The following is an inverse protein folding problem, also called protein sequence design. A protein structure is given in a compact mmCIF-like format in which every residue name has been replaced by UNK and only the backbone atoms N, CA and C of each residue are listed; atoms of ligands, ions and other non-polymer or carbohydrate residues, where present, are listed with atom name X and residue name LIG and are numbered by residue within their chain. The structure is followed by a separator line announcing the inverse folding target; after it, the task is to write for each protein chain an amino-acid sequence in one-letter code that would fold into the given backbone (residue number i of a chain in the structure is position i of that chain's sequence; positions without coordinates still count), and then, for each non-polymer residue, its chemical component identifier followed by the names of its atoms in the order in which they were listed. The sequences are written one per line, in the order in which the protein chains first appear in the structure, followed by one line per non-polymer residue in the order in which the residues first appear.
data_IF_618143135494
#
_entry.id   IF_618143135494
#
_cell.length_a   1.000
_cell.length_b   1.000
_cell.length_c   1.000
_cell.angle_alpha   90.00
_cell.angle_beta   90.00
_cell.angle_gamma   90.00
#
_symmetry.space_group_name_H-M   'P 1'
#
loop_
_entity.id
_entity.type
_entity.pdbx_description
1 polymer ?
#
# COMPACT_ATOMS: atom_id res chain seq x y z
N UNK A 1 -12.74 -25.48 -14.23
CA UNK A 1 -11.58 -24.29 -14.04
C UNK A 1 -11.39 -23.51 -15.22
N UNK A 2 -11.35 -22.07 -14.90
CA UNK A 2 -10.60 -21.07 -15.68
C UNK A 2 -9.61 -19.89 -14.75
N UNK A 3 -8.28 -20.52 -15.67
CA UNK A 3 -7.57 -19.68 -14.62
C UNK A 3 -6.64 -18.81 -16.01
N UNK A 4 -6.82 -17.28 -15.41
CA UNK A 4 -6.41 -16.49 -15.94
C UNK A 4 -5.61 -15.62 -15.70
N UNK A 5 -4.24 -15.26 -16.59
CA UNK A 5 -2.88 -14.77 -16.07
C UNK A 5 -2.20 -14.17 -17.47
N UNK A 6 -0.43 -14.64 -17.63
CA UNK A 6 -0.07 -14.92 -16.45
C UNK A 6 0.28 -14.19 -15.16
N UNK A 7 0.52 -12.54 -15.81
CA UNK A 7 0.72 -11.69 -14.57
C UNK A 7 -0.59 -10.43 -15.02
N UNK A 8 -0.11 -9.43 -13.95
CA UNK A 8 -1.12 -8.62 -13.96
C UNK A 8 -1.46 -7.80 -14.41
N UNK A 9 -2.61 -6.72 -14.57
CA UNK A 9 -2.26 -5.50 -15.92
C UNK A 9 -2.65 -5.63 -17.58
N UNK A 10 -1.43 -4.80 -18.08
CA UNK A 10 -0.98 -5.21 -19.97
C UNK A 10 -0.44 -6.64 -20.08
N UNK A 11 -0.07 -7.56 -18.88
CA UNK A 11 0.47 -8.61 -19.04
C UNK A 11 -0.35 -10.10 -18.80
N UNK A 12 -1.57 -9.33 -18.34
CA UNK A 12 -2.38 -10.51 -18.01
C UNK A 12 -3.66 -10.59 -18.80
N UNK A 13 -4.72 -11.53 -18.11
CA UNK A 13 -6.16 -11.39 -19.13
C UNK A 13 -5.74 -12.13 -20.28
N UNK A 14 -4.93 -13.13 -20.34
CA UNK A 14 -4.75 -14.59 -21.02
C UNK A 14 -5.33 -15.44 -20.35
N UNK A 15 -6.54 -16.50 -21.10
CA UNK A 15 -6.61 -17.51 -20.81
C UNK A 15 -5.76 -19.10 -20.85
N UNK A 16 -4.69 -18.90 -19.79
CA UNK A 16 -3.56 -19.67 -19.76
C UNK A 16 -4.26 -21.40 -19.18
N UNK A 17 -5.63 -21.28 -18.86
CA UNK A 17 -6.29 -22.95 -19.00
C UNK A 17 -7.34 -22.66 -18.56
N UNK A 18 -8.39 -23.62 -19.50
CA UNK A 18 -10.10 -23.90 -19.31
C UNK A 18 -10.43 -25.50 -19.13
N UNK A 19 -10.85 -25.64 -18.55
CA UNK A 19 -11.18 -27.47 -18.31
C UNK A 19 -11.24 -27.97 -17.21
N UNK A 20 -11.61 -29.22 -16.67
CA UNK A 20 -11.90 -29.86 -15.71
C UNK A 20 -10.25 -29.30 -15.02
N UNK A 21 -10.30 -29.37 -13.74
CA UNK A 21 -9.02 -29.37 -12.53
C UNK A 21 -8.30 -30.40 -12.75
N UNK A 22 -7.78 -30.99 -13.00
CA UNK A 22 -6.79 -32.25 -13.04
C UNK A 22 -6.19 -31.98 -14.67
N UNK A 23 -6.26 -31.08 -15.66
CA UNK A 23 -5.96 -30.56 -16.87
C UNK A 23 -5.03 -29.51 -16.27
N UNK A 24 -5.45 -29.12 -15.48
CA UNK A 24 -4.78 -27.41 -15.20
C UNK A 24 -3.08 -27.45 -14.18
N UNK A 25 -3.28 -29.16 -13.84
CA UNK A 25 -1.68 -29.36 -13.50
C UNK A 25 -0.59 -29.40 -14.84
N UNK A 26 -1.05 -29.77 -16.21
CA UNK A 26 -0.13 -29.26 -17.00
C UNK A 26 0.13 -28.30 -17.47
N UNK A 27 -0.92 -26.99 -17.31
CA UNK A 27 -0.64 -25.82 -17.51
C UNK A 27 0.72 -25.02 -17.11
N UNK A 28 2.07 -25.01 -17.89
CA UNK A 28 3.43 -24.68 -17.11
C UNK A 28 3.27 -23.29 -17.10
N UNK A 29 2.43 -22.35 -17.32
CA UNK A 29 2.33 -20.55 -17.16
C UNK A 29 1.22 -19.96 -15.91
N UNK A 30 0.37 -21.37 -15.28
CA UNK A 30 -0.81 -21.47 -14.18
C UNK A 30 0.55 -21.29 -12.68
N UNK A 31 0.02 -20.18 -12.50
CA UNK A 31 0.83 -19.76 -10.79
C UNK A 31 -0.29 -20.83 -10.21
N UNK A 32 -1.59 -20.44 -10.37
CA UNK A 32 -2.80 -21.79 -9.30
C UNK A 32 -2.26 -23.32 -9.56
N UNK A 33 -1.50 -23.14 -10.88
CA UNK A 33 -1.51 -24.90 -10.44
C UNK A 33 -0.30 -25.31 -9.40
N UNK A 34 0.46 -24.89 -8.79
CA UNK A 34 1.42 -24.70 -7.69
C UNK A 34 0.90 -24.96 -6.68
N UNK A 35 -0.53 -24.15 -6.14
CA UNK A 35 -0.83 -24.38 -5.38
C UNK A 35 -1.73 -25.08 -4.79
N UNK A 36 -2.36 -25.35 -6.15
CA UNK A 36 -3.41 -26.67 -6.02
C UNK A 36 -3.07 -28.20 -6.20
N UNK A 37 -1.75 -28.11 -6.53
CA UNK A 37 -1.32 -29.61 -6.69
C UNK A 37 -0.27 -29.88 -5.76
N UNK A 38 0.53 -28.14 -5.67
CA UNK A 38 1.78 -29.17 -4.87
C UNK A 38 1.19 -29.52 -3.47
N UNK A 39 2.09 -30.23 -2.31
CA UNK A 39 1.58 -30.37 -1.57
C UNK A 39 2.55 -29.09 -0.57
N UNK A 40 1.89 -28.53 0.02
CA UNK A 40 2.04 -27.39 0.62
C UNK A 40 3.24 -28.04 2.20
N UNK A 41 4.55 -27.48 1.44
CA UNK A 41 5.58 -27.86 2.12
C UNK A 41 5.53 -26.81 3.32
N UNK A 42 5.52 -27.05 4.43
CA UNK A 42 5.63 -26.48 5.59
C UNK A 42 7.18 -26.20 6.06
N UNK A 43 7.38 -25.00 5.03
CA UNK A 43 9.30 -24.71 5.02
C UNK A 43 9.01 -24.60 6.93
N UNK A 44 9.62 -25.14 7.60
CA UNK A 44 9.67 -25.26 8.86
C UNK A 44 10.68 -24.26 9.31
N UNK A 45 9.97 -23.30 9.55
CA UNK A 45 10.94 -22.03 10.15
C UNK A 45 10.94 -22.34 11.54
N UNK A 46 12.42 -22.19 12.15
CA UNK A 46 13.09 -22.03 13.75
C UNK A 46 11.96 -20.75 14.30
N UNK A 47 11.55 -21.17 15.52
CA UNK A 47 10.77 -20.29 16.39
C UNK A 47 11.54 -19.05 16.29
N UNK A 48 11.32 -18.07 16.69
CA UNK A 48 12.06 -17.08 17.21
C UNK A 48 12.40 -16.80 18.89
N UNK A 49 12.81 -16.07 19.41
CA UNK A 49 12.63 -16.22 20.80
C UNK A 49 11.98 -14.86 21.20
N UNK A 50 11.42 -14.42 21.65
CA UNK A 50 10.89 -13.05 22.23
C UNK A 50 11.88 -12.49 22.68
N UNK A 51 11.85 -10.73 22.17
CA UNK A 51 12.96 -10.22 22.90
C UNK A 51 12.42 -9.45 24.28
N UNK A 52 10.53 -9.26 24.07
CA UNK A 52 10.09 -8.68 25.16
C UNK A 52 9.06 -9.14 24.57
N UNK A 53 7.76 -8.11 25.95
CA UNK A 53 6.27 -8.65 25.97
C UNK A 53 5.56 -7.46 26.09
N UNK A 54 4.87 -6.78 24.96
CA UNK A 54 3.71 -5.77 25.42
C UNK A 54 3.02 -6.49 25.93
N UNK A 55 2.31 -6.37 27.37
CA UNK A 55 1.56 -6.81 28.13
C UNK A 55 0.42 -5.95 28.06
N UNK A 56 -0.81 -6.08 27.77
CA UNK A 56 -2.37 -5.47 28.09
C UNK A 56 -3.11 -5.90 28.88
N UNK A 57 -3.88 -5.26 29.86
CA UNK A 57 -5.05 -5.47 30.42
C UNK A 57 -6.18 -4.89 31.09
N UNK A 58 -7.26 -5.83 31.42
CA UNK A 58 -8.69 -4.85 31.61
C UNK A 58 -9.10 -4.16 30.50
N UNK A 59 -8.63 -5.06 29.42
CA UNK A 59 -9.43 -4.96 27.83
C UNK A 59 -10.98 -4.83 27.96
N UNK A 60 -11.49 -4.04 27.58
CA UNK A 60 -13.19 -3.70 27.25
C UNK A 60 -13.11 -3.15 25.82
N UNK A 61 -13.70 -4.24 25.37
CA UNK A 61 -14.08 -3.45 23.86
C UNK A 61 -15.29 -4.05 23.42
N UNK A 62 -15.95 -3.68 22.70
CA UNK A 62 -17.36 -4.58 21.59
C UNK A 62 -17.55 -5.80 21.78
N UNK A 63 -17.25 -6.95 21.97
CA UNK A 63 -16.89 -8.16 22.43
C UNK A 63 -16.39 -8.85 23.54
N UNK A 64 -14.88 -8.06 23.66
CA UNK A 64 -14.00 -7.86 24.48
C UNK A 64 -14.60 -7.85 25.72
N UNK A 65 -14.46 -8.49 27.53
CA UNK A 65 -14.59 -8.42 28.71
C UNK A 65 -13.49 -8.76 29.32
N UNK A 66 -12.78 -7.41 30.12
CA UNK A 66 -11.96 -7.60 31.04
C UNK A 66 -10.77 -8.55 30.64
N UNK A 67 -10.43 -8.21 29.41
CA UNK A 67 -9.59 -9.61 29.18
C UNK A 67 -7.91 -9.10 29.09
N UNK A 68 -7.46 -9.91 29.28
CA UNK A 68 -5.32 -9.72 28.90
C UNK A 68 -5.01 -10.62 28.20
N UNK A 69 -4.05 -9.65 27.64
CA UNK A 69 -3.35 -10.50 26.30
C UNK A 69 -2.06 -10.01 26.34
N UNK A 70 -0.91 -10.58 25.68
CA UNK A 70 0.28 -10.81 25.51
C UNK A 70 0.86 -10.83 24.05
N UNK A 71 1.81 -9.79 23.82
CA UNK A 71 2.53 -9.74 22.36
C UNK A 71 3.47 -9.88 22.64
N UNK A 72 4.12 -11.01 22.02
CA UNK A 72 5.86 -11.04 22.14
C UNK A 72 6.15 -9.63 20.41
N UNK A 73 7.70 -9.44 20.89
CA UNK A 73 8.06 -8.05 20.44
C UNK A 73 9.55 -8.92 19.81
N UNK A 74 9.95 -8.36 18.54
CA UNK A 74 10.53 -8.79 17.92
C UNK A 74 10.62 -10.05 16.69
N UNK A 75 9.36 -9.94 16.26
CA UNK A 75 8.78 -10.87 15.67
C UNK A 75 7.78 -10.62 14.87
N UNK A 76 7.33 -11.59 13.96
CA UNK A 76 5.95 -11.79 13.62
C UNK A 76 5.07 -12.48 14.35
N UNK A 77 3.46 -11.73 14.41
CA UNK A 77 3.05 -12.72 15.59
C UNK A 77 1.58 -12.68 14.98
N UNK A 78 1.26 -13.63 14.68
CA UNK A 78 -0.33 -14.03 13.86
C UNK A 78 -1.40 -13.80 15.17
N UNK A 79 -2.54 -13.11 14.86
CA UNK A 79 -3.59 -13.05 15.69
C UNK A 79 -4.80 -14.13 15.07
N UNK A 80 -4.96 -14.87 15.72
CA UNK A 80 -5.86 -16.07 14.75
C UNK A 80 -7.44 -16.38 15.52
N UNK A 81 -8.36 -16.67 14.86
CA UNK A 81 -9.48 -16.77 15.31
C UNK A 81 -10.70 -16.81 14.53
N UNK A 82 -11.91 -17.19 14.89
CA UNK A 82 -13.34 -17.13 13.73
C UNK A 82 -13.38 -16.31 13.40
N UNK A 83 -14.61 -15.69 12.29
CA UNK A 83 -15.04 -14.45 12.11
C UNK A 83 -15.81 -14.21 13.50
N UNK A 84 -15.97 -12.93 13.74
CA UNK A 84 -16.75 -12.20 14.77
C UNK A 84 -16.23 -12.29 15.95
N UNK A 85 -14.82 -13.24 16.29
CA UNK A 85 -14.12 -13.62 17.44
C UNK A 85 -13.65 -12.45 18.21
N UNK A 86 -13.39 -10.98 17.64
CA UNK A 86 -13.35 -9.90 18.11
C UNK A 86 -11.57 -9.73 18.07
N UNK A 87 -11.00 -10.31 16.97
CA UNK A 87 -9.82 -10.34 16.51
C UNK A 87 -9.17 -8.77 16.02
N UNK A 88 -10.33 -8.36 15.50
CA UNK A 88 -9.88 -6.51 14.88
C UNK A 88 -10.48 -5.95 15.82
N UNK A 89 -10.93 -6.23 16.47
CA UNK A 89 -11.40 -5.13 17.94
C UNK A 89 -10.02 -5.67 19.17
N UNK A 90 -9.81 -6.49 19.56
CA UNK A 90 -8.65 -6.93 19.57
C UNK A 90 -6.94 -5.59 19.12
N UNK A 91 -7.04 -6.20 17.88
CA UNK A 91 -5.50 -5.96 17.27
C UNK A 91 -5.82 -4.22 16.94
N UNK A 92 -7.08 -4.25 15.67
CA UNK A 92 -6.66 -2.95 14.93
C UNK A 92 -7.10 -1.59 15.51
N UNK A 93 -8.54 -2.10 17.12
CA UNK A 93 -8.74 -0.81 17.59
C UNK A 93 -8.24 -0.94 18.76
N UNK A 94 -8.46 -1.63 20.11
CA UNK A 94 -8.08 -1.38 21.32
C UNK A 94 -6.30 -1.29 21.32
N UNK A 95 -5.56 -2.25 21.39
CA UNK A 95 -4.25 -1.97 21.04
C UNK A 95 -3.33 -1.20 20.41
N UNK A 96 -3.69 -1.10 18.94
CA UNK A 96 -3.66 0.56 18.28
C UNK A 96 -3.97 1.44 19.13
N UNK A 97 -5.23 1.70 19.46
CA UNK A 97 -5.79 2.89 20.47
C UNK A 97 -5.04 3.21 21.51
N UNK A 98 -4.86 2.27 22.25
CA UNK A 98 -3.70 2.12 23.62
C UNK A 98 -2.64 2.59 23.56
N UNK A 99 -1.71 2.00 22.74
CA UNK A 99 -0.40 2.16 22.26
C UNK A 99 -0.40 3.49 21.76
N UNK A 100 -1.19 4.06 20.94
CA UNK A 100 -0.70 5.40 20.60
C UNK A 100 -1.12 6.31 21.05
N UNK A 101 -2.16 6.21 22.07
CA UNK A 101 -2.39 7.31 22.78
C UNK A 101 -0.53 7.08 24.33
N UNK A 102 -0.42 6.34 24.58
CA UNK A 102 0.55 6.00 25.69
C UNK A 102 2.08 6.47 24.76
N UNK A 103 2.17 6.65 23.30
CA UNK A 103 3.10 7.13 22.94
C UNK A 103 3.08 8.20 22.17
N UNK A 104 2.14 8.96 22.72
CA UNK A 104 2.01 10.16 22.58
C UNK A 104 1.34 10.96 21.00
N UNK A 105 1.34 9.73 20.38
CA UNK A 105 1.02 9.69 18.88
C UNK A 105 -0.34 9.86 18.15
N UNK A 106 -0.71 10.28 17.96
CA UNK A 106 -2.06 10.15 16.59
C UNK A 106 -1.90 9.46 16.36
N UNK A 107 -2.72 7.96 16.20
CA UNK A 107 -2.35 7.24 15.20
C UNK A 107 -1.90 7.37 13.50
N UNK A 108 -0.95 7.26 12.93
CA UNK A 108 -0.71 7.64 11.51
C UNK A 108 -1.24 6.60 11.42
N UNK A 109 -2.56 6.66 10.96
CA UNK A 109 -3.68 6.58 9.81
C UNK A 109 -2.86 7.14 8.54
N UNK A 110 -2.03 6.71 7.64
CA UNK A 110 -1.38 7.82 6.26
C UNK A 110 -2.39 8.01 5.62
N UNK A 111 -3.08 9.09 6.80
CA UNK A 111 -3.67 9.86 5.76
C UNK A 111 -3.06 11.21 5.11
N UNK A 112 -3.45 11.43 3.87
CA UNK A 112 -2.97 12.92 2.82
C UNK A 112 -3.68 14.11 4.03
N UNK A 113 -3.02 14.98 4.34
CA UNK A 113 -3.34 15.91 4.98
C UNK A 113 -4.52 17.05 3.88
N UNK A 114 -5.80 16.63 4.18
CA UNK A 114 -6.80 17.24 3.43
C UNK A 114 -7.59 17.85 4.61
N UNK A 115 -7.63 19.08 4.75
CA UNK A 115 -7.86 19.71 6.47
C UNK A 115 -9.52 19.54 6.50
N UNK A 116 -10.12 18.97 5.89
CA UNK A 116 -11.87 19.26 5.56
C UNK A 116 -12.97 18.25 5.73
N UNK A 117 -12.24 16.91 6.55
CA UNK A 117 -13.52 16.10 6.97
C UNK A 117 -13.17 16.26 8.75
N UNK A 118 -14.18 17.08 9.42
CA UNK A 118 -14.30 16.55 10.74
C UNK A 118 -14.95 14.66 10.38
N UNK A 119 -13.95 14.30 11.29
CA UNK A 119 -14.23 12.50 11.90
C UNK A 119 -15.78 12.69 12.48
N UNK A 120 -16.13 11.64 11.80
CA UNK A 120 -17.70 11.88 12.48
C UNK A 120 -16.83 10.89 13.22
N UNK A 121 -17.14 11.50 14.87
CA UNK A 121 -16.79 10.74 16.35
C UNK A 121 -18.04 9.72 16.13
N UNK A 122 -17.54 8.13 16.54
CA UNK A 122 -18.10 7.39 16.70
C UNK A 122 -19.27 7.33 17.92
N UNK A 123 -20.05 7.37 18.20
CA UNK A 123 -20.90 7.73 19.47
C UNK A 123 -20.64 6.55 20.06
N UNK A 124 -19.54 5.93 20.59
CA UNK A 124 -19.57 4.47 21.47
C UNK A 124 -18.29 4.99 21.90
N UNK A 125 -18.05 5.27 23.30
CA UNK A 125 -17.05 5.51 23.88
C UNK A 125 -15.42 4.84 23.88
N UNK A 126 -14.66 5.38 23.84
CA UNK A 126 -12.69 5.00 23.77
C UNK A 126 -12.91 3.91 24.46
N UNK A 127 -12.03 2.98 23.99
CA UNK A 127 -11.20 1.22 23.92
C UNK A 127 -10.92 1.36 25.84
N UNK A 128 -11.25 1.01 26.28
CA UNK A 128 -10.63 0.82 27.58
C UNK A 128 -9.56 -0.51 27.67
N UNK A 129 -8.75 -0.33 28.82
CA UNK A 129 -7.36 -0.92 29.00
C UNK A 129 -6.29 -0.30 29.34
N UNK A 130 -5.45 -1.22 30.23
CA UNK A 130 -4.14 -0.53 30.18
C UNK A 130 -2.45 -1.27 29.96
N UNK A 131 -1.64 -0.62 29.46
CA UNK A 131 -0.47 -1.27 29.30
C UNK A 131 0.04 -1.86 30.62
N UNK A 132 0.23 -2.97 30.96
CA UNK A 132 1.17 -3.31 31.42
C UNK A 132 2.57 -3.18 32.11
N UNK A 133 3.50 -3.60 30.64
CA UNK A 133 4.89 -3.46 30.68
C UNK A 133 5.06 -3.71 28.96
N UNK A 134 5.81 -3.83 28.42
CA UNK A 134 6.52 -3.77 27.04
C UNK A 134 6.97 -1.98 26.32
N UNK A 135 6.07 -1.23 26.66
CA UNK A 135 5.75 -0.14 26.15
C UNK A 135 7.37 0.59 25.84
N UNK A 136 8.03 0.28 26.91
CA UNK A 136 9.71 1.17 26.64
C UNK A 136 10.41 0.83 25.60
N UNK A 137 10.06 -0.35 24.91
CA UNK A 137 10.91 -1.30 23.75
C UNK A 137 9.95 -0.60 22.30
N UNK A 138 8.69 -0.40 22.46
CA UNK A 138 8.53 0.49 21.13
C UNK A 138 8.77 2.11 20.84
N UNK A 139 9.47 2.46 19.89
CA UNK A 139 9.30 3.36 19.21
C UNK A 139 8.31 4.66 18.82
N UNK A 140 7.50 3.71 18.29
CA UNK A 140 6.69 4.15 17.29
C UNK A 140 5.22 2.54 16.56
N UNK A 141 4.33 3.59 16.32
CA UNK A 141 2.92 2.50 16.16
C UNK A 141 2.86 2.40 14.77
N UNK A 142 2.46 1.79 13.74
CA UNK A 142 2.25 2.07 12.36
C UNK A 142 1.39 0.85 12.02
N UNK A 143 0.21 1.58 11.41
CA UNK A 143 -1.28 0.77 11.04
C UNK A 143 -1.15 0.70 9.56
N UNK A 144 -1.61 -0.45 8.83
CA UNK A 144 -1.57 -0.78 7.73
C UNK A 144 -2.93 -1.27 7.24
N UNK A 145 -3.69 -0.66 6.82
CA UNK A 145 -5.19 -1.26 6.49
C UNK A 145 -5.24 -1.19 5.19
N UNK A 146 -6.40 -1.34 4.45
CA UNK A 146 -6.89 -1.89 3.40
C UNK A 146 -7.58 -0.59 2.51
N UNK A 147 -7.49 0.72 3.60
CA UNK A 147 -8.04 2.06 3.02
C UNK A 147 -7.73 2.52 2.29
N UNK A 148 -8.27 3.69 0.73
CA UNK A 148 -7.51 3.97 -0.23
C UNK A 148 -6.48 4.85 0.06
N UNK A 149 -5.10 4.90 -0.51
CA UNK A 149 -3.93 5.69 -0.44
C UNK A 149 -4.09 7.06 -0.35
N UNK A 150 -5.32 7.69 -1.15
CA UNK A 150 -6.10 8.99 -1.16
C UNK A 150 -7.30 8.42 -1.94
N UNK A 151 -8.27 10.01 -1.39
CA UNK A 151 -9.89 10.31 -1.79
C UNK A 151 -9.93 11.19 -2.91
N UNK A 152 -9.03 11.38 -3.93
CA UNK A 152 -8.75 12.41 -5.03
C UNK A 152 -8.30 11.98 -6.40
N UNK A 153 -8.66 12.05 -7.55
CA UNK A 153 -7.77 11.76 -8.92
C UNK A 153 -6.55 12.37 -8.97
N UNK A 154 -6.10 13.59 -7.97
CA UNK A 154 -4.87 13.62 -7.89
C UNK A 154 -3.90 12.70 -7.11
N UNK A 155 -4.16 11.93 -5.67
CA UNK A 155 -3.64 11.15 -5.12
C UNK A 155 -3.33 10.02 -5.97
N UNK A 156 -2.28 9.03 -6.50
CA UNK A 156 -1.62 8.15 -7.58
C UNK A 156 -0.69 7.78 -6.58
N UNK A 157 0.01 6.08 -7.01
CA UNK A 157 1.02 5.78 -6.67
C UNK A 157 2.20 6.42 -6.29
N UNK A 158 2.68 7.21 -7.75
CA UNK A 158 4.07 8.11 -7.33
C UNK A 158 4.11 9.28 -6.49
N UNK A 159 2.91 9.96 -6.11
CA UNK A 159 2.80 10.98 -5.47
C UNK A 159 2.76 10.04 -3.56
N UNK A 160 1.97 9.24 -3.46
CA UNK A 160 1.78 8.44 -2.10
C UNK A 160 3.62 8.14 -1.62
N UNK A 161 4.16 7.54 -2.72
CA UNK A 161 5.17 7.02 -2.17
C UNK A 161 6.51 8.23 -2.32
N UNK A 162 6.52 9.47 -2.45
CA UNK A 162 7.50 10.22 -2.57
C UNK A 162 8.37 10.25 -4.07
N UNK A 163 8.28 9.20 -5.05
CA UNK A 163 8.69 9.07 -6.40
C UNK A 163 8.43 10.26 -6.84
N UNK A 164 6.76 11.04 -7.19
CA UNK A 164 7.01 12.17 -8.00
C UNK A 164 7.92 13.47 -7.76
N UNK A 165 8.43 13.61 -6.07
CA UNK A 165 8.95 14.56 -6.20
C UNK A 165 10.45 14.46 -6.43
N UNK A 166 11.16 13.26 -6.74
CA UNK A 166 12.61 13.09 -7.22
C UNK A 166 12.10 13.24 -8.60
N UNK A 167 11.46 12.69 -9.46
CA UNK A 167 10.50 12.74 -11.00
C UNK A 167 10.58 13.93 -11.28
N UNK A 168 10.05 15.44 -10.65
CA UNK A 168 9.60 16.50 -10.41
C UNK A 168 11.23 17.38 -10.73
N UNK A 169 12.29 16.92 -9.84
CA UNK A 169 13.44 17.25 -9.92
C UNK A 169 14.05 16.96 -10.85
N UNK A 170 14.05 15.87 -11.84
CA UNK A 170 14.40 15.26 -12.87
C UNK A 170 13.98 15.96 -13.97
N UNK A 171 12.84 16.15 -14.03
CA UNK A 171 12.34 17.31 -15.09
C UNK A 171 12.99 18.35 -15.00
N UNK A 172 13.14 19.31 -13.72
CA UNK A 172 13.29 20.41 -13.38
C UNK A 172 14.80 21.01 -14.14
N UNK A 173 15.80 19.67 -13.77
CA UNK A 173 16.88 19.92 -14.43
C UNK A 173 17.30 19.32 -16.20
N UNK A 174 15.91 19.70 -16.89
CA UNK A 174 16.19 19.41 -18.30
C UNK A 174 16.79 20.78 -18.51
N UNK A 175 17.70 20.69 -20.32
CA UNK A 175 18.26 22.00 -20.50
C UNK A 175 16.95 22.72 -21.04
N UNK A 176 15.99 22.27 -21.42
CA UNK A 176 14.62 23.27 -21.91
C UNK A 176 14.41 23.99 -20.93
N UNK A 177 13.86 22.62 -19.40
CA UNK A 177 13.24 23.10 -18.57
C UNK A 177 13.79 24.71 -17.38
N UNK A 178 15.88 24.61 -17.96
CA UNK A 178 16.34 25.76 -17.39
C UNK A 178 16.12 27.29 -18.17
N UNK A 179 16.30 26.64 -19.60
CA UNK A 179 16.38 27.54 -20.43
C UNK A 179 14.79 28.85 -20.07
N UNK A 180 13.49 28.00 -19.45
CA UNK A 180 12.46 28.32 -19.58
C UNK A 180 12.52 28.80 -17.91
N UNK A 181 12.70 28.67 -17.60
CA UNK A 181 12.86 29.28 -16.14
C UNK A 181 11.91 28.14 -15.20
N UNK A 182 11.85 26.89 -15.76
CA UNK A 182 10.87 25.87 -15.19
C UNK A 182 11.14 25.36 -13.92
N UNK A 183 10.89 25.51 -12.61
CA UNK A 183 11.31 24.92 -11.28
C UNK A 183 10.46 23.43 -11.44
N UNK A 184 10.64 22.62 -9.86
CA UNK A 184 9.96 21.73 -9.99
C UNK A 184 8.64 21.69 -9.70
N UNK A 185 7.76 23.12 -9.50
CA UNK A 185 6.69 23.03 -9.33
C UNK A 185 5.87 23.27 -10.06
N UNK A 186 6.90 23.73 -11.51
CA UNK A 186 5.91 23.54 -12.78
C UNK A 186 5.22 22.06 -13.16
N UNK A 187 6.34 20.98 -12.82
CA UNK A 187 5.92 19.60 -12.62
C UNK A 187 5.35 18.98 -11.94
N UNK A 188 4.48 20.19 -11.03
CA UNK A 188 3.46 19.74 -10.12
C UNK A 188 2.51 19.60 -10.71
N UNK A 189 1.43 18.52 -10.70
CA UNK A 189 -0.32 19.17 -11.21
C UNK A 189 -1.20 19.67 -10.12
N UNK A 190 -0.36 19.51 -8.84
CA UNK A 190 -0.65 20.27 -7.35
C UNK A 190 -1.04 21.89 -7.46
N UNK A 191 -0.17 22.38 -8.39
CA UNK A 191 -0.01 22.91 -8.55
C UNK A 191 -0.05 24.48 -9.97
N UNK A 192 -0.78 25.51 -9.58
CA UNK A 192 -1.17 26.27 -10.93
C UNK A 192 -0.78 26.66 -11.98
N UNK A 193 1.16 26.64 -11.55
CA UNK A 193 2.26 27.27 -12.80
C UNK A 193 1.80 26.17 -13.84
N UNK A 194 1.69 25.28 -14.12
CA UNK A 194 2.21 23.73 -14.82
C UNK A 194 0.93 22.98 -15.18
N UNK A 195 0.18 22.82 -13.70
CA UNK A 195 -0.89 22.09 -14.43
C UNK A 195 -1.96 22.31 -15.47
N UNK A 196 -3.22 21.67 -15.93
CA UNK A 196 -3.96 21.36 -17.04
C UNK A 196 -5.38 22.64 -15.87
N UNK A 197 -5.70 23.90 -16.44
CA UNK A 197 -6.83 24.42 -15.86
C UNK A 197 -8.19 24.13 -16.08
N UNK A 198 -8.19 23.03 -16.56
CA UNK A 198 -9.56 22.80 -16.93
C UNK A 198 -9.84 21.61 -15.82
N UNK A 199 -8.98 21.30 -15.39
CA UNK A 199 -9.24 19.67 -14.43
C UNK A 199 -8.25 20.28 -13.87
N UNK A 200 -8.02 21.21 -13.12
CA UNK A 200 -6.99 21.61 -12.45
C UNK A 200 -5.68 20.58 -11.74
N UNK A 201 -5.20 19.64 -12.89
CA UNK A 201 -4.50 18.78 -12.59
C UNK A 201 -5.37 17.43 -12.51
N UNK A 202 -6.41 16.88 -12.10
CA UNK A 202 -7.04 15.83 -11.94
C UNK A 202 -6.59 14.69 -12.68
N UNK A 203 -6.57 15.44 -14.44
CA UNK A 203 -6.41 14.48 -15.36
C UNK A 203 -8.17 14.25 -15.94
N UNK A 204 -9.32 14.08 -14.80
CA UNK A 204 -10.26 13.90 -15.09
C UNK A 204 -11.39 14.88 -14.95
N UNK A 205 -12.52 15.05 -15.31
CA UNK A 205 -13.54 16.10 -14.59
C UNK A 205 -14.63 14.71 -14.34
N UNK A 206 -15.30 15.60 -13.41
CA UNK A 206 -16.52 14.65 -12.75
C UNK A 206 -17.81 15.04 -13.72
N UNK A 207 -18.35 14.15 -14.36
CA UNK A 207 -19.61 13.98 -14.92
C UNK A 207 -20.81 13.89 -13.91
N UNK A 208 -21.76 14.70 -13.34
CA UNK A 208 -22.87 14.25 -12.99
C UNK A 208 -24.00 13.74 -13.23
N UNK A 209 -24.28 12.46 -13.13
CA UNK A 209 -25.27 11.65 -13.73
C UNK A 209 -26.35 12.04 -12.88
N UNK A 210 -28.11 12.57 -13.45
CA UNK A 210 -29.02 12.67 -12.33
C UNK A 210 -29.47 11.58 -11.97
N UNK A 211 -29.36 10.10 -12.56
CA UNK A 211 -29.71 9.02 -11.19
C UNK A 211 -29.03 8.08 -11.42
N UNK A 212 -27.68 8.47 -11.49
CA UNK A 212 -26.50 7.55 -10.99
C UNK A 212 -25.43 8.09 -10.55
N UNK A 213 -24.37 7.08 -10.23
CA UNK A 213 -23.34 7.54 -9.39
C UNK A 213 -22.57 8.62 -9.91
N UNK A 214 -21.89 9.51 -10.08
CA UNK A 214 -20.96 10.61 -10.56
C UNK A 214 -19.58 9.87 -10.79
N UNK A 215 -19.34 9.94 -12.63
CA UNK A 215 -18.47 9.22 -12.97
C UNK A 215 -17.17 10.45 -12.88
N UNK A 216 -16.18 9.54 -13.32
CA UNK A 216 -14.84 10.46 -13.59
C UNK A 216 -14.25 10.20 -15.25
N UNK A 217 -14.66 11.32 -16.28
CA UNK A 217 -14.41 10.86 -17.38
C UNK A 217 -12.93 11.85 -17.86
N UNK A 218 -12.17 11.17 -18.62
CA UNK A 218 -10.86 12.01 -19.34
C UNK A 218 -11.39 13.76 -19.59
N UNK A 219 -10.11 14.21 -18.88
CA UNK A 219 -10.45 16.18 -19.46
C UNK A 219 -10.39 16.44 -20.41
N UNK A 220 -11.49 17.34 -21.29
CA UNK A 220 -11.39 17.40 -22.94
C UNK A 220 -10.54 18.28 -22.65
N UNK A 221 -9.65 19.11 -22.37
CA UNK A 221 -8.42 19.68 -22.83
C UNK A 221 -7.42 19.20 -22.51
N UNK A 222 -7.15 18.51 -21.64
CA UNK A 222 -5.93 17.57 -21.70
C UNK A 222 -5.58 16.33 -21.77
N UNK A 223 -6.31 15.81 -22.23
CA UNK A 223 -6.89 14.18 -22.03
C UNK A 223 -6.26 13.80 -21.37
N UNK A 224 -6.25 13.88 -20.32
CA UNK A 224 -5.48 12.91 -19.32
C UNK A 224 -3.77 12.96 -18.86
N UNK A 225 -3.32 13.91 -19.44
CA UNK A 225 -2.21 14.59 -19.46
C UNK A 225 -1.86 15.15 -18.25
N UNK A 226 -2.78 15.88 -17.31
CA UNK A 226 -2.86 16.66 -16.20
C UNK A 226 -2.13 18.33 -16.41
N UNK A 227 -1.32 18.32 -17.53
CA UNK A 227 -0.68 19.40 -17.38
C UNK A 227 -1.31 20.40 -18.94
N UNK A 228 -0.38 21.38 -19.06
CA UNK A 228 -0.31 22.33 -19.86
C UNK A 228 0.53 22.06 -20.82
N UNK A 229 -0.24 22.09 -21.93
CA UNK A 229 1.41 21.85 -23.81
C UNK A 229 2.42 22.30 -23.27
N UNK A 230 2.81 23.57 -23.24
CA UNK A 230 4.07 23.88 -22.53
C UNK A 230 4.67 23.30 -22.01
N UNK A 231 4.35 22.70 -21.02
CA UNK A 231 5.74 21.87 -19.92
C UNK A 231 5.15 20.16 -20.50
N UNK A 232 4.70 19.71 -21.21
CA UNK A 232 4.95 18.39 -21.93
C UNK A 232 5.95 18.93 -23.27
N UNK A 233 5.99 19.75 -23.88
CA UNK A 233 7.38 19.77 -24.74
C UNK A 233 8.84 19.45 -23.74
N UNK A 234 8.94 19.46 -22.61
CA UNK A 234 10.03 19.04 -21.58
C UNK A 234 9.86 17.91 -21.83
N UNK A 235 11.07 17.23 -22.27
CA UNK A 235 11.43 15.66 -22.14
C UNK A 235 12.45 15.42 -21.03
N UNK A 236 12.32 14.02 -20.45
CA UNK A 236 13.70 13.52 -20.14
C UNK A 236 13.41 12.05 -20.36
N UNK A 237 14.74 12.19 -21.42
CA UNK A 237 15.13 10.98 -22.37
C UNK A 237 13.95 10.42 -23.57
N UNK A 238 13.36 11.48 -23.99
CA UNK A 238 12.95 11.72 -24.81
C UNK A 238 11.28 11.22 -24.57
N UNK A 239 10.91 11.43 -23.28
CA UNK A 239 9.77 11.57 -22.53
C UNK A 239 9.01 12.31 -21.81
N UNK A 240 7.91 13.05 -21.78
CA UNK A 240 7.25 14.10 -21.13
C UNK A 240 6.81 13.57 -19.86
N UNK A 241 6.74 14.24 -18.87
CA UNK A 241 6.07 14.00 -17.29
C UNK A 241 4.84 13.48 -17.05
N UNK A 242 4.48 13.52 -18.44
CA UNK A 242 2.56 12.64 -18.51
C UNK A 242 2.79 11.10 -18.97
N UNK A 243 3.80 11.64 -19.81
CA UNK A 243 4.00 9.41 -20.43
C UNK A 243 4.74 8.92 -19.47
N UNK A 244 5.59 9.39 -18.77
CA UNK A 244 6.12 8.64 -17.31
C UNK A 244 5.36 8.47 -16.40
N UNK A 245 4.05 9.24 -16.22
CA UNK A 245 2.72 8.57 -15.20
C UNK A 245 2.13 7.42 -15.86
N UNK A 246 2.18 7.66 -16.95
CA UNK A 246 1.25 6.22 -17.90
C UNK A 246 2.29 4.69 -17.87
N UNK A 247 3.61 4.83 -17.54
CA UNK A 247 4.05 3.94 -17.42
C UNK A 247 3.98 2.64 -16.23
N UNK A 248 3.78 1.65 -16.23
CA UNK A 248 4.04 0.79 -15.52
C UNK A 248 5.10 1.03 -14.03
N UNK A 249 4.76 0.13 -13.19
CA UNK A 249 6.29 -0.06 -11.52
C UNK A 249 7.28 0.05 -13.00
N UNK A 250 7.49 -1.24 -13.58
CA UNK A 250 8.10 -2.10 -14.05
C UNK A 250 8.96 -1.75 -15.35
N UNK A 251 7.83 -0.91 -16.32
CA UNK A 251 8.32 -0.02 -17.50
C UNK A 251 9.26 0.87 -16.78
N UNK A 252 8.79 1.52 -15.55
CA UNK A 252 9.82 2.97 -14.96
C UNK A 252 10.84 2.63 -14.18
N UNK A 253 11.11 1.10 -13.67
CA UNK A 253 12.10 0.79 -13.05
C UNK A 253 13.37 0.49 -14.41
N UNK A 254 12.99 0.09 -16.03
CA UNK A 254 13.55 0.18 -16.64
C UNK A 254 13.93 1.63 -17.25
N UNK A 255 13.21 2.56 -17.09
CA UNK A 255 13.30 4.08 -17.72
C UNK A 255 14.19 4.69 -16.60
N UNK A 256 14.48 4.43 -15.33
CA UNK A 256 14.54 5.36 -14.51
C UNK A 256 16.29 4.68 -13.61
N UNK A 257 16.39 3.35 -14.46
CA UNK A 257 17.18 2.33 -13.89
C UNK A 257 19.18 3.50 -13.30
N UNK A 258 19.31 4.41 -14.34
CA UNK A 258 20.08 5.47 -13.81
C UNK A 258 19.86 6.10 -12.32
N UNK A 259 19.00 6.42 -12.17
CA UNK A 259 17.93 7.68 -11.24
C UNK A 259 18.48 6.42 -9.95
N UNK A 260 19.31 6.67 -9.30
CA UNK A 260 19.77 5.73 -7.78
C UNK A 260 18.58 6.05 -6.89
N UNK A 261 17.55 7.25 -6.75
CA UNK A 261 16.27 7.44 -5.71
C UNK A 261 15.83 7.21 -6.43
N UNK A 262 14.64 7.54 -7.43
CA UNK A 262 13.47 6.73 -8.52
C UNK A 262 13.40 5.23 -8.03
N UNK A 263 15.22 4.60 -8.88
CA UNK A 263 15.29 3.20 -8.93
C UNK A 263 14.88 2.03 -7.49
N UNK A 264 15.38 2.89 -6.49
CA UNK A 264 15.44 2.30 -5.25
C UNK A 264 13.82 2.39 -4.90
N UNK A 265 12.73 2.95 -4.73
CA UNK A 265 11.66 3.31 -4.41
C UNK A 265 10.59 2.69 -5.79
N UNK A 266 11.16 2.08 -7.20
CA UNK A 266 10.98 1.78 -7.69
C UNK A 266 10.94 -0.05 -7.46
N UNK A 267 12.02 -0.32 -7.64
CA UNK A 267 12.75 -1.84 -7.23
C UNK A 267 12.00 -2.16 -5.91
N UNK A 268 11.16 -1.95 -4.66
CA UNK A 268 10.56 -1.80 -3.86
C UNK A 268 9.42 -2.07 -3.81
N UNK A 269 8.40 -1.38 -4.88
CA UNK A 269 6.86 -1.53 -5.63
C UNK A 269 7.33 -3.04 -6.30
N UNK A 270 8.30 -2.71 -7.40
CA UNK A 270 8.32 -4.24 -7.71
C UNK A 270 8.19 -5.37 -7.40
N UNK A 271 9.14 -5.50 -6.22
CA UNK A 271 9.22 -6.77 -4.85
C UNK A 271 7.89 -7.02 -4.28
N UNK A 272 7.28 -5.90 -4.01
CA UNK A 272 5.67 -5.87 -3.38
C UNK A 272 4.53 -6.22 -4.61
N UNK A 273 5.14 -7.03 -5.66
CA UNK A 273 4.15 -7.51 -6.67
C UNK A 273 3.07 -6.36 -7.16
N UNK A 274 4.21 -4.79 -6.93
CA UNK A 274 2.66 -3.50 -7.76
C UNK A 274 3.35 -3.32 -9.30
N UNK A 275 4.00 -4.37 -9.97
CA UNK A 275 5.08 -4.10 -10.90
C UNK A 275 4.13 -3.58 -11.93
N UNK A 276 2.34 -4.34 -12.21
CA UNK A 276 1.44 -3.64 -13.09
C UNK A 276 0.88 -2.36 -12.97
N UNK A 277 1.00 -2.42 -11.99
CA UNK A 277 0.24 -0.64 -11.59
C UNK A 277 1.52 0.44 -12.19
N UNK A 278 0.53 1.59 -12.79
CA UNK A 278 0.57 2.88 -13.73
C UNK A 278 1.29 3.70 -12.47
N UNK A 279 1.98 4.62 -12.53
CA UNK A 279 2.60 5.36 -11.83
C UNK A 279 1.54 6.63 -11.47
N UNK A 280 0.39 6.87 -12.44
CA UNK A 280 -0.22 8.35 -12.01
C UNK A 280 -1.55 7.13 -12.00
N UNK A 281 -1.66 6.17 -11.57
CA UNK A 281 -3.17 5.23 -11.76
C UNK A 281 -3.99 6.15 -10.08
N UNK A 282 -5.05 6.99 -10.33
CA UNK A 282 -5.92 7.43 -9.27
C UNK A 282 -5.65 6.18 -7.91
N UNK A 283 -5.85 7.20 -6.78
CA UNK A 283 -5.87 6.38 -5.45
C UNK A 283 -6.88 5.59 -5.41
N UNK A 284 -8.15 6.31 -5.88
CA UNK A 284 -9.58 5.20 -6.13
C UNK A 284 -10.27 4.36 -6.93
N UNK A 285 -8.79 4.14 -7.59
CA UNK A 285 -8.49 3.36 -8.73
C UNK A 285 -8.06 1.67 -7.88
N UNK A 286 -7.62 2.05 -7.35
CA UNK A 286 -6.79 1.27 -6.45
C UNK A 286 -7.49 -0.21 -5.64
N UNK A 287 -7.41 -1.41 -6.04
CA UNK A 287 -8.17 -1.94 -4.75
C UNK A 287 -7.18 -2.37 -3.47
N UNK A 288 -8.13 -2.38 -2.54
CA UNK A 288 -7.90 -2.48 -1.14
C UNK A 288 -5.99 -3.41 -0.27
N UNK A 289 -6.18 -4.33 -1.74
CA UNK A 289 -4.65 -5.07 -1.43
C UNK A 289 -3.87 -4.68 -2.16
N UNK A 290 -4.13 -3.66 -3.42
CA UNK A 290 -2.72 -2.87 -3.66
C UNK A 290 -2.58 -1.36 -2.83
N UNK A 291 -4.15 -1.10 -2.14
CA UNK A 291 -3.21 0.19 -1.43
C UNK A 291 -2.68 -0.18 -0.20
N UNK A 292 -2.88 -1.21 0.76
CA UNK A 292 -2.32 -1.71 1.71
C UNK A 292 -0.64 -2.15 1.43
N UNK A 293 -0.25 -3.10 0.10
CA UNK A 293 0.93 -2.85 -0.65
C UNK A 293 1.84 -2.25 -0.80
N UNK A 294 1.20 -0.52 -1.17
CA UNK A 294 1.70 0.64 -1.03
C UNK A 294 2.39 1.19 -0.03
N UNK A 295 1.18 1.10 1.08
CA UNK A 295 1.70 1.25 2.21
C UNK A 295 2.80 0.70 2.49
N UNK A 296 3.12 -0.27 2.44
CA UNK A 296 4.01 -1.74 3.40
C UNK A 296 5.12 -1.26 2.39
N UNK A 297 4.91 -1.31 1.16
CA UNK A 297 6.31 -0.80 0.40
C UNK A 297 6.83 0.81 0.87
N UNK A 298 6.02 1.32 0.95
CA UNK A 298 6.75 3.14 1.53
C UNK A 298 7.21 2.83 2.64
N UNK A 299 6.34 1.99 3.91
CA UNK A 299 7.02 2.08 5.35
C UNK A 299 8.48 1.26 5.22
N UNK A 300 8.68 0.37 4.54
CA UNK A 300 10.16 -0.48 3.97
C UNK A 300 10.69 0.28 3.22
N UNK A 301 10.95 1.51 2.77
CA UNK A 301 11.50 1.93 2.10
C UNK A 301 12.18 3.31 3.53
N UNK A 302 11.53 3.70 4.34
CA UNK A 302 12.07 4.45 5.53
C UNK A 302 12.64 3.97 6.21
N UNK A 303 14.40 4.28 6.10
CA UNK A 303 15.20 3.78 7.33
C UNK A 303 14.81 4.53 8.64
N UNK A 304 14.22 3.92 9.75
CA UNK A 304 13.74 4.79 10.67
C UNK A 304 14.80 4.01 11.87
N UNK A 305 15.12 4.70 12.52
CA UNK A 305 16.08 4.38 13.62
C UNK A 305 14.90 3.89 15.38
N UNK A 306 15.26 2.80 15.73
CA UNK A 306 14.06 2.15 16.59
C UNK A 306 12.54 1.18 16.75
N UNK A 307 12.77 0.57 17.58
CA UNK A 307 11.63 -0.45 17.39
C UNK A 307 10.49 0.62 16.76
N UNK A 308 9.82 -0.27 15.54
CA UNK A 308 8.63 -0.21 15.03
C UNK A 308 7.16 -1.56 15.70
N UNK A 309 5.95 -0.78 16.07
CA UNK A 309 4.97 -2.11 16.02
C UNK A 309 4.61 -1.61 14.56
N UNK A 310 3.91 -3.09 14.11
CA UNK A 310 3.36 -2.99 12.43
C UNK A 310 1.84 -3.52 13.00
N UNK A 311 0.64 -2.99 12.62
CA UNK A 311 -0.50 -3.63 12.76
C UNK A 311 -1.11 -3.78 11.30
N UNK A 312 -1.53 -4.93 10.83
CA UNK A 312 -1.95 -5.28 10.11
C UNK A 312 -3.28 -6.27 10.28
N UNK A 313 -4.45 -5.93 9.74
CA UNK A 313 -5.47 -6.46 9.61
C UNK A 313 -5.88 -7.19 8.13
N UNK A 314 -6.29 -8.24 8.50
CA UNK A 314 -6.51 -9.31 6.92
C UNK A 314 -5.76 -8.89 5.93
N UNK A 315 -4.44 -8.49 5.83
CA UNK A 315 -3.60 -8.73 4.92
C UNK A 315 -3.85 -9.38 3.34
N UNK A 316 -3.94 -10.86 3.86
CA UNK A 316 -4.31 -11.53 2.44
C UNK A 316 -5.62 -11.58 1.96
N UNK A 317 -6.67 -10.74 2.40
CA UNK A 317 -7.97 -10.86 1.83
C UNK A 317 -8.09 -10.36 0.51
N UNK A 318 -8.25 -11.40 -0.20
CA UNK A 318 -8.95 -11.27 -1.80
C UNK A 318 -7.57 -11.21 -2.63
N UNK A 319 -6.06 -11.94 -2.15
CA UNK A 319 -5.07 -11.99 -2.69
C UNK A 319 -5.06 -13.57 -3.08
N UNK A 320 -4.49 -13.59 -4.58
CA UNK A 320 -3.74 -15.22 -5.16
C UNK A 320 -3.12 -15.19 -4.25
N UNK A 321 -2.48 -16.95 -3.93
CA UNK A 321 -1.49 -17.21 -2.68
C UNK A 321 -0.04 -16.94 -3.12
N UNK A 322 0.01 -16.68 -4.37
CA UNK A 322 1.49 -16.41 -5.25
C UNK A 322 1.77 -15.33 -4.47
N UNK A 323 0.32 -13.94 -4.34
CA UNK A 323 0.65 -12.86 -3.62
C UNK A 323 0.92 -12.81 -2.31
N UNK A 324 0.16 -13.78 -1.81
CA UNK A 324 0.14 -13.55 -0.14
C UNK A 324 1.88 -14.41 -0.11
N UNK A 325 2.17 -15.19 -0.63
CA UNK A 325 3.76 -15.51 -0.46
C UNK A 325 4.82 -14.46 -0.50
N UNK A 326 4.65 -13.20 -1.86
CA UNK A 326 5.51 -12.21 -1.66
C UNK A 326 5.43 -11.61 -0.32
N UNK A 327 3.89 -10.96 0.12
CA UNK A 327 2.88 -10.79 1.55
C UNK A 327 4.01 -11.10 2.65
N UNK A 328 4.39 -11.77 2.61
CA UNK A 328 4.83 -12.49 3.85
C UNK A 328 6.52 -12.40 3.59
N UNK A 329 7.28 -12.87 2.74
CA UNK A 329 8.45 -11.79 2.18
C UNK A 329 8.88 -10.44 2.68
N UNK A 330 8.07 -9.37 2.12
CA UNK A 330 7.98 -8.44 3.20
C UNK A 330 7.89 -8.10 4.22
N UNK A 331 7.05 -8.93 4.97
CA UNK A 331 6.64 -8.95 6.60
C UNK A 331 8.09 -9.53 7.74
N UNK A 332 8.48 -10.36 7.08
CA UNK A 332 9.95 -10.77 7.38
C UNK A 332 10.61 -9.96 7.10
N UNK A 333 11.29 -9.18 5.87
CA UNK A 333 11.94 -8.33 5.95
C UNK A 333 11.48 -6.96 7.04
N UNK A 334 10.30 -6.64 7.41
CA UNK A 334 10.20 -5.64 8.33
C UNK A 334 10.60 -6.15 9.98
N UNK A 335 10.37 -7.81 10.19
CA UNK A 335 10.82 -8.53 11.51
C UNK A 335 12.42 -8.22 11.40
N UNK A 336 12.98 -8.50 10.46
CA UNK A 336 14.65 -8.63 9.88
C UNK A 336 15.46 -7.48 10.48
N UNK A 337 14.38 -6.32 10.13
CA UNK A 337 14.48 -5.07 10.65
C UNK A 337 14.33 -4.64 11.71
N UNK A 338 14.42 -5.66 12.93
CA UNK A 338 14.11 -5.52 14.82
C UNK A 338 13.18 -4.48 14.73
N UNK A 339 11.60 -5.08 14.06
CA UNK A 339 10.75 -4.68 14.12
C UNK A 339 9.98 -5.58 14.60
N UNK A 340 8.53 -5.19 15.49
CA UNK A 340 7.53 -6.64 15.49
C UNK A 340 6.43 -6.47 14.60
N UNK A 341 5.65 -7.36 14.23
CA UNK A 341 4.65 -7.19 13.04
C UNK A 341 3.34 -8.19 13.31
N UNK A 342 2.48 -7.37 13.97
CA UNK A 342 0.97 -8.40 13.99
C UNK A 342 0.31 -8.47 13.04
N UNK A 343 -0.48 -9.54 12.60
CA UNK A 343 -1.55 -9.72 12.37
C UNK A 343 -2.53 -10.14 12.29
N UNK A 344 -3.12 -9.61 12.60
CA UNK A 344 -4.55 -10.32 12.39
C UNK A 344 -5.45 -11.46 11.05
N UNK A 345 -5.24 -12.08 11.02
CA UNK A 345 -5.37 -13.58 10.20
C UNK A 345 -6.36 -14.61 10.39
N UNK A 346 -7.12 -15.01 9.31
CA UNK A 346 -7.87 -16.21 9.45
C UNK A 346 -7.38 -17.02 8.25
N UNK A 347 -6.54 -16.43 7.55
CA UNK A 347 -5.60 -17.85 6.50
C UNK A 347 -4.96 -18.58 7.22
N UNK A 348 -4.68 -19.94 7.60
CA UNK A 348 -4.30 -20.82 8.13
C UNK A 348 -2.66 -21.32 7.54
N UNK A 349 -2.71 -20.87 6.16
CA UNK A 349 -1.56 -21.02 5.27
C UNK A 349 -0.09 -20.09 5.78
N UNK A 350 -0.31 -18.86 6.61
CA UNK A 350 0.06 -17.54 6.94
C UNK A 350 0.71 -17.78 8.37
N UNK A 351 -0.32 -19.08 9.00
CA UNK A 351 0.11 -18.73 10.08
C UNK A 351 0.37 -20.45 10.67
N UNK A 352 0.47 -20.93 9.61
CA UNK A 352 1.39 -22.52 9.76
C UNK A 352 2.79 -22.22 9.01
#
# INVERSE_FOLDING_TARGET
VVDVGPQAGTRGGEILYSGPLAGLEDSAASHTRHYVFAPQARTAHTPRTPQAWLRLDGITWNNLDNLSASFPLGMLVAVTGVSGSGKSSLVSQVLTSIVARALGQTPVVVEEEDEDLIVASHPMGEPQGRIVEGLEHIKRLVVIDQKPIGRTPRSNLATYTGLFDMIRKLYARTELAQKRGYDAGYFSFNLPKGRCPTCEGAGATMVELLFLPSVYAPCPTCHGARYKPQVLEVTYRGRSIADLLTMTVDEACQFLAADAGPAQILATLQRGGLGHLTLGQPATELSGGEAQRIKLATELQKQRRGHTLYVLDEPTTGLHPFDADRLMEHLRDLVDGDNTVLVAEHDMRLVA
#
